data_IF_638797455574
#
_entry.id   IF_638797455574
#
_cell.length_a   1.000
_cell.length_b   1.000
_cell.length_c   1.000
_cell.angle_alpha   90.00
_cell.angle_beta   90.00
_cell.angle_gamma   90.00
#
_symmetry.space_group_name_H-M   'P 1'
#
loop_
_entity.id
_entity.type
_entity.pdbx_description
1 polymer ?
#
# COMPACT_ATOMS: atom_id res chain seq x y z
N UNK A 1 -9.52 59.24 7.04
CA UNK A 1 -10.20 57.98 6.77
C UNK A 1 -9.45 56.73 5.86
N UNK A 2 -8.01 57.10 5.90
CA UNK A 2 -6.82 55.88 5.32
C UNK A 2 -6.23 55.78 6.67
N UNK A 3 -6.48 55.65 7.64
CA UNK A 3 -5.73 54.91 9.01
C UNK A 3 -6.28 54.20 9.82
N UNK A 4 -7.70 53.86 8.66
CA UNK A 4 -8.37 52.79 9.68
C UNK A 4 -8.69 51.67 8.61
N UNK A 5 -7.71 51.70 7.67
CA UNK A 5 -7.78 50.33 6.52
C UNK A 5 -6.25 49.39 6.88
N UNK A 6 -5.29 50.21 7.35
CA UNK A 6 -3.96 50.01 7.43
C UNK A 6 -3.84 48.54 8.69
N UNK A 7 -4.54 49.38 9.78
CA UNK A 7 -4.43 48.56 11.03
C UNK A 7 -5.42 47.02 10.67
N UNK A 8 -6.77 47.59 10.58
CA UNK A 8 -7.70 46.15 10.04
C UNK A 8 -6.51 45.17 8.76
N UNK A 9 -6.09 45.64 7.78
CA UNK A 9 -4.72 44.81 6.79
C UNK A 9 -3.76 44.19 7.85
N UNK A 10 -3.06 44.73 8.44
CA UNK A 10 -1.87 44.28 9.55
C UNK A 10 -2.46 43.13 10.18
N UNK A 11 -3.81 43.13 10.97
CA UNK A 11 -4.26 42.52 11.67
C UNK A 11 -4.40 41.02 11.45
N UNK A 12 -5.39 40.95 10.39
CA UNK A 12 -5.64 40.10 9.11
C UNK A 12 -3.90 39.06 8.71
N UNK A 13 -3.16 39.74 8.71
CA UNK A 13 -1.67 39.25 8.02
C UNK A 13 -0.85 38.75 9.11
N UNK A 14 -1.67 39.45 10.19
CA UNK A 14 -0.65 38.85 11.29
C UNK A 14 -1.81 37.46 11.85
N UNK A 15 -3.05 37.21 11.71
CA UNK A 15 -3.80 36.12 12.34
C UNK A 15 -3.49 34.82 10.97
N UNK A 16 -3.27 34.92 9.77
CA UNK A 16 -3.11 34.46 8.77
C UNK A 16 -1.64 33.97 8.94
N UNK A 17 -0.62 34.85 9.26
CA UNK A 17 0.31 34.10 9.69
C UNK A 17 1.09 33.21 11.02
N UNK A 18 -0.01 33.78 11.69
CA UNK A 18 0.00 32.86 13.38
C UNK A 18 -0.60 31.44 13.20
N UNK A 19 -1.47 31.44 12.91
CA UNK A 19 -2.41 29.91 11.88
C UNK A 19 -1.63 29.14 11.09
N UNK A 20 -0.61 29.76 10.03
CA UNK A 20 0.31 28.63 9.21
C UNK A 20 1.04 28.66 10.50
N UNK A 21 1.89 29.43 11.21
CA UNK A 21 2.85 28.91 12.38
C UNK A 21 2.51 28.00 13.19
N UNK A 22 1.29 28.16 14.07
CA UNK A 22 0.48 26.89 14.58
C UNK A 22 0.37 25.81 14.19
N UNK A 23 0.00 25.61 12.88
CA UNK A 23 -0.38 24.30 12.12
C UNK A 23 1.22 23.47 11.96
N UNK A 24 2.27 23.93 11.17
CA UNK A 24 3.21 23.89 11.47
C UNK A 24 4.24 23.26 12.60
N UNK A 25 3.51 24.33 13.80
CA UNK A 25 4.40 23.42 15.00
C UNK A 25 3.53 22.18 15.90
N UNK A 26 2.19 22.25 15.34
CA UNK A 26 1.34 21.18 16.05
C UNK A 26 1.64 20.37 14.80
N UNK A 27 1.53 20.08 14.14
CA UNK A 27 2.49 19.35 12.80
C UNK A 27 3.46 18.58 13.32
N UNK A 28 4.61 19.37 13.90
CA UNK A 28 6.17 18.80 14.04
C UNK A 28 5.84 18.30 15.30
N UNK A 29 5.18 18.91 16.72
CA UNK A 29 4.74 18.27 17.65
C UNK A 29 4.41 16.81 17.50
N UNK A 30 3.15 16.67 16.90
CA UNK A 30 3.03 15.36 16.53
C UNK A 30 3.92 14.73 15.97
N UNK A 31 4.56 14.58 15.21
CA UNK A 31 5.59 13.92 14.10
C UNK A 31 6.53 13.52 15.92
N UNK A 32 7.24 14.18 16.59
CA UNK A 32 7.94 14.12 17.47
C UNK A 32 7.34 12.72 18.67
N UNK A 33 6.20 13.45 18.44
CA UNK A 33 4.92 12.33 19.65
C UNK A 33 5.04 10.45 19.20
N UNK A 34 5.10 10.92 17.56
CA UNK A 34 4.77 9.34 16.81
C UNK A 34 5.77 8.67 16.92
N UNK A 35 7.00 9.47 16.63
CA UNK A 35 8.59 9.08 16.47
C UNK A 35 8.92 8.79 17.58
N UNK A 36 8.56 9.36 19.32
CA UNK A 36 9.00 8.84 20.52
C UNK A 36 7.92 7.38 20.87
N UNK A 37 7.14 7.50 20.25
CA UNK A 37 6.13 6.18 20.62
C UNK A 37 6.87 5.01 19.82
N UNK A 38 7.01 5.22 18.97
CA UNK A 38 7.70 4.31 17.37
C UNK A 38 9.47 3.35 18.41
N UNK A 39 9.94 4.81 18.85
CA UNK A 39 11.46 4.28 19.00
C UNK A 39 10.97 3.20 20.72
N UNK A 40 10.19 3.92 21.31
CA UNK A 40 9.44 3.05 22.42
C UNK A 40 9.43 1.69 22.20
N UNK A 41 8.12 1.32 21.18
CA UNK A 41 8.28 -0.22 20.56
C UNK A 41 9.18 -0.78 20.56
N UNK A 42 9.80 0.02 19.24
CA UNK A 42 11.47 -0.98 18.55
C UNK A 42 11.85 -1.31 20.08
N UNK A 43 12.13 -0.77 20.84
CA UNK A 43 13.31 -1.13 21.97
C UNK A 43 12.02 -2.20 23.15
N UNK A 44 10.70 -2.49 22.85
CA UNK A 44 10.31 -2.90 23.52
C UNK A 44 10.25 -4.32 22.79
N UNK A 45 10.15 -4.35 21.65
CA UNK A 45 10.28 -5.52 20.64
C UNK A 45 11.22 -5.96 20.23
N UNK A 46 12.64 -4.74 20.67
CA UNK A 46 14.08 -5.78 21.17
C UNK A 46 14.18 -6.35 22.00
N UNK A 47 14.26 -6.08 23.09
CA UNK A 47 14.47 -7.09 24.63
C UNK A 47 13.28 -8.22 24.18
N UNK A 48 12.62 -8.55 23.29
CA UNK A 48 11.51 -9.47 23.09
C UNK A 48 12.23 -10.40 22.42
N UNK A 49 12.09 -9.74 21.07
CA UNK A 49 13.06 -10.70 20.01
C UNK A 49 14.70 -11.34 20.06
N UNK A 50 15.61 -10.87 21.36
CA UNK A 50 16.76 -11.27 21.94
C UNK A 50 16.57 -11.78 22.77
N UNK A 51 15.21 -12.39 22.91
CA UNK A 51 15.11 -13.73 24.19
C UNK A 51 14.10 -14.59 23.07
N UNK A 52 14.21 -14.73 22.10
CA UNK A 52 14.13 -15.40 20.57
C UNK A 52 12.31 -15.52 20.41
N UNK A 53 11.27 -13.98 21.26
CA UNK A 53 10.14 -14.09 20.31
C UNK A 53 10.01 -13.98 18.66
N UNK A 54 9.93 -15.06 18.08
CA UNK A 54 10.12 -15.03 16.79
C UNK A 54 9.20 -13.96 15.92
N UNK A 55 7.84 -13.76 17.04
CA UNK A 55 7.13 -12.60 16.15
C UNK A 55 7.31 -11.17 16.48
N UNK A 56 7.96 -11.03 17.59
CA UNK A 56 9.06 -9.52 17.95
C UNK A 56 10.22 -9.69 16.62
N UNK A 57 10.86 -10.29 16.29
CA UNK A 57 11.69 -10.38 15.34
C UNK A 57 11.21 -10.45 13.80
N UNK A 58 10.18 -10.95 13.68
CA UNK A 58 9.36 -10.43 12.27
C UNK A 58 8.19 -9.00 12.20
N UNK A 59 8.38 -8.87 13.47
CA UNK A 59 7.86 -7.25 13.69
C UNK A 59 8.71 -6.55 13.42
N UNK A 60 9.52 -6.38 13.65
CA UNK A 60 11.39 -4.90 13.77
C UNK A 60 11.44 -5.47 11.97
N UNK A 61 11.40 -6.71 11.77
CA UNK A 61 11.76 -6.63 10.18
C UNK A 61 10.60 -5.68 9.06
N UNK A 62 9.74 -5.87 9.90
CA UNK A 62 8.46 -5.16 9.07
C UNK A 62 8.80 -4.11 9.23
N UNK A 63 8.66 -3.29 10.20
CA UNK A 63 8.84 -1.89 10.86
C UNK A 63 10.20 -0.98 10.06
N UNK A 64 11.30 -1.76 10.04
CA UNK A 64 12.44 -1.69 9.99
C UNK A 64 12.54 -1.57 8.21
N UNK A 65 11.75 -2.23 7.49
CA UNK A 65 11.34 -2.12 5.90
C UNK A 65 10.32 -1.53 5.81
N UNK A 66 9.36 -0.99 6.02
CA UNK A 66 8.34 -0.06 6.27
C UNK A 66 9.10 1.78 6.20
N UNK A 67 9.83 1.30 7.27
CA UNK A 67 10.43 2.87 7.76
C UNK A 67 9.55 3.91 8.35
N UNK A 68 7.93 3.09 8.50
CA UNK A 68 6.70 3.86 9.30
C UNK A 68 6.76 4.59 10.76
N UNK A 69 6.61 5.72 10.50
CA UNK A 69 7.54 6.06 12.50
C UNK A 69 8.77 6.71 12.45
N UNK A 70 9.85 5.70 11.86
CA UNK A 70 10.89 5.84 11.50
C UNK A 70 11.56 6.04 10.43
N UNK A 71 12.84 6.29 9.89
CA UNK A 71 13.59 5.93 8.94
C UNK A 71 13.94 4.67 8.54
N UNK A 72 13.59 3.51 7.18
CA UNK A 72 13.55 2.29 7.18
C UNK A 72 15.23 2.35 7.29
N UNK A 73 15.42 1.27 7.60
CA UNK A 73 17.03 0.54 7.70
C UNK A 73 16.84 -0.92 7.11
N UNK A 74 16.82 -1.29 6.12
CA UNK A 74 17.01 -2.41 5.32
C UNK A 74 17.99 -3.22 5.67
N UNK A 75 18.95 -2.99 5.93
CA UNK A 75 19.61 -4.04 6.74
C UNK A 75 19.43 -4.64 7.80
N UNK A 76 19.09 -3.99 9.03
CA UNK A 76 18.44 -4.61 10.23
C UNK A 76 16.95 -5.17 9.64
N UNK A 77 16.03 -4.79 8.68
CA UNK A 77 15.16 -5.53 8.60
C UNK A 77 15.86 -6.49 7.98
N UNK A 78 16.48 -6.91 6.90
CA UNK A 78 17.12 -8.34 6.85
C UNK A 78 17.13 -8.95 7.85
N UNK A 79 18.08 -8.15 8.76
CA UNK A 79 19.03 -9.14 9.93
C UNK A 79 17.76 -9.84 10.53
N UNK A 80 16.88 -9.18 10.83
CA UNK A 80 15.42 -9.26 11.86
C UNK A 80 14.58 -10.33 11.24
N UNK A 81 14.47 -10.24 9.77
CA UNK A 81 13.57 -11.07 8.96
C UNK A 81 14.33 -12.12 8.80
N UNK A 82 15.35 -12.00 8.74
CA UNK A 82 15.97 -14.04 8.56
C UNK A 82 15.90 -14.50 9.70
N UNK A 83 16.18 -14.30 11.12
CA UNK A 83 16.46 -14.54 12.19
C UNK A 83 14.57 -14.88 12.56
N UNK A 84 13.59 -14.79 12.65
CA UNK A 84 12.09 -14.72 11.80
C UNK A 84 12.06 -15.85 10.99
N UNK A 85 12.51 -15.82 9.98
CA UNK A 85 12.12 -16.92 8.76
C UNK A 85 13.07 -17.90 9.43
N UNK A 86 14.14 -17.93 9.75
CA UNK A 86 14.73 -19.52 10.23
C UNK A 86 13.77 -20.57 11.50
N UNK A 87 12.89 -19.79 12.49
CA UNK A 87 11.93 -19.88 13.02
C UNK A 87 10.68 -20.22 12.05
N UNK A 88 10.82 -20.27 10.91
CA UNK A 88 9.57 -20.46 9.90
C UNK A 88 8.61 -19.44 10.25
N UNK A 89 8.43 -18.05 10.65
CA UNK A 89 8.20 -16.96 9.94
C UNK A 89 7.73 -16.88 8.86
N UNK A 90 6.79 -17.28 7.79
CA UNK A 90 6.63 -16.58 6.99
C UNK A 90 6.12 -15.20 6.42
N UNK A 91 5.51 -14.68 7.35
CA UNK A 91 5.33 -13.06 7.11
C UNK A 91 7.08 -12.65 6.78
N UNK A 92 8.39 -12.99 7.83
CA UNK A 92 9.35 -12.60 7.82
C UNK A 92 9.83 -13.05 6.39
N UNK A 93 9.46 -14.08 5.91
CA UNK A 93 9.81 -14.58 4.42
C UNK A 93 9.66 -13.48 3.19
N UNK A 94 8.27 -13.57 3.54
CA UNK A 94 7.76 -12.33 2.41
C UNK A 94 8.66 -10.98 2.80
N UNK A 95 8.90 -11.00 3.63
CA UNK A 95 9.95 -9.52 4.14
C UNK A 95 11.28 -9.67 3.11
N UNK A 96 11.97 -10.65 3.70
CA UNK A 96 13.40 -11.03 2.90
C UNK A 96 12.90 -10.82 0.78
N UNK A 97 11.94 -11.56 0.72
CA UNK A 97 11.51 -11.64 -0.61
C UNK A 97 11.42 -10.59 -1.01
N UNK A 98 10.98 -8.88 -0.39
CA UNK A 98 10.63 -7.43 -0.61
C UNK A 98 11.80 -7.28 -0.75
N UNK A 99 12.56 -7.32 -0.14
CA UNK A 99 14.21 -6.87 0.08
C UNK A 99 14.58 -7.27 -1.33
N UNK A 100 14.77 -8.48 -1.43
CA UNK A 100 15.43 -8.92 -2.96
C UNK A 100 15.02 -8.55 -4.34
N UNK A 101 13.54 -8.52 -3.91
CA UNK A 101 13.30 -7.79 -5.46
C UNK A 101 13.27 -6.62 -5.77
N UNK A 102 13.36 -5.34 -4.78
CA UNK A 102 13.47 -4.18 -5.01
C UNK A 102 14.96 -4.10 -4.77
N UNK A 103 15.92 -4.94 -4.04
CA UNK A 103 17.42 -4.61 -3.86
C UNK A 103 17.30 -3.59 -2.83
N UNK A 104 16.22 -3.46 -1.73
CA UNK A 104 16.74 -2.75 -0.77
C UNK A 104 17.74 -3.24 0.18
N UNK A 105 18.85 -2.65 1.02
CA UNK A 105 19.76 -2.78 1.57
C UNK A 105 20.96 -4.32 1.21
N UNK A 106 20.15 -4.61 -0.15
CA UNK A 106 21.29 -6.24 -0.49
C UNK A 106 20.72 -5.83 -1.73
N UNK A 107 21.87 -6.61 -2.93
CA UNK A 107 22.27 -6.64 -4.29
C UNK A 107 20.34 -7.34 -4.77
N UNK A 108 19.38 -6.47 -5.32
CA UNK A 108 18.85 -7.34 -5.94
C UNK A 108 18.73 -8.51 -7.06
N UNK A 109 18.02 -9.51 -6.14
CA UNK A 109 18.17 -11.07 -6.77
C UNK A 109 16.54 -11.39 -7.03
N UNK A 110 16.07 -11.57 -7.91
CA UNK A 110 14.80 -12.15 -8.33
C UNK A 110 14.95 -13.74 -7.97
N UNK A 111 15.79 -14.34 -8.42
CA UNK A 111 16.06 -15.70 -8.03
C UNK A 111 15.54 -15.93 -6.24
N UNK A 112 16.45 -15.37 -5.55
CA UNK A 112 15.95 -15.45 -4.25
C UNK A 112 14.44 -14.75 -3.61
N UNK A 113 14.22 -13.62 -4.48
CA UNK A 113 12.97 -12.87 -3.92
C UNK A 113 11.22 -13.58 -4.30
N UNK A 114 11.86 -15.00 -5.49
CA UNK A 114 11.04 -15.75 -5.82
C UNK A 114 10.50 -16.99 -4.85
N UNK A 115 12.29 -17.63 -4.58
CA UNK A 115 12.02 -18.57 -3.78
C UNK A 115 11.71 -18.02 -2.15
N UNK A 116 11.77 -16.62 -1.25
CA UNK A 116 11.06 -16.06 -0.36
C UNK A 116 9.83 -16.40 -0.45
N UNK A 117 9.28 -15.54 -1.33
CA UNK A 117 7.70 -15.68 -1.89
C UNK A 117 6.90 -17.11 -1.81
N UNK A 118 7.53 -18.02 -2.47
CA UNK A 118 7.40 -19.30 -2.46
C UNK A 118 7.10 -19.86 -1.11
N UNK A 119 8.41 -20.08 -0.14
CA UNK A 119 7.95 -20.07 1.36
C UNK A 119 7.36 -19.74 2.29
N UNK A 120 7.16 -18.33 1.74
CA UNK A 120 5.87 -17.29 2.18
C UNK A 120 4.73 -18.20 1.63
N UNK A 121 4.09 -18.37 0.57
CA UNK A 121 3.40 -18.94 0.13
C UNK A 121 2.70 -20.28 0.74
N UNK A 122 3.45 -21.63 1.36
CA UNK A 122 4.11 -22.59 1.42
C UNK A 122 3.41 -22.42 2.73
N UNK A 123 3.69 -21.65 3.60
CA UNK A 123 3.48 -21.26 4.71
C UNK A 123 2.13 -20.05 5.64
N UNK A 124 1.22 -19.98 3.96
CA UNK A 124 -0.02 -19.48 4.52
C UNK A 124 -0.01 -17.90 4.56
N UNK A 125 1.07 -17.29 4.46
CA UNK A 125 1.15 -15.75 4.43
C UNK A 125 0.05 -15.56 3.12
N UNK A 126 -0.90 -15.03 3.54
CA UNK A 126 -2.33 -14.22 2.77
C UNK A 126 -1.00 -13.10 1.62
N UNK A 127 -0.60 -12.21 1.66
CA UNK A 127 0.25 -11.47 0.92
C UNK A 127 1.86 -12.31 -0.12
N UNK A 128 1.57 -13.20 0.27
CA UNK A 128 2.80 -14.14 -0.55
C UNK A 128 2.70 -13.83 -2.54
N UNK A 129 1.03 -14.70 -2.29
CA UNK A 129 0.73 -14.76 -3.66
C UNK A 129 0.54 -13.86 -4.40
N UNK A 130 0.74 -12.52 -4.60
CA UNK A 130 0.41 -11.50 -4.78
C UNK A 130 1.87 -10.96 -5.60
N UNK A 131 3.39 -10.99 -4.59
CA UNK A 131 4.01 -11.17 -5.38
C UNK A 131 4.55 -12.40 -6.05
N UNK A 132 4.68 -13.25 -5.78
CA UNK A 132 4.72 -14.31 -7.25
C UNK A 132 3.80 -13.94 -8.84
N UNK A 133 2.51 -13.78 -8.14
CA UNK A 133 1.63 -13.32 -9.43
C UNK A 133 2.41 -12.05 -10.27
N UNK A 134 3.26 -11.33 -9.52
CA UNK A 134 3.91 -9.88 -10.06
C UNK A 134 5.00 -10.34 -10.65
N UNK A 135 5.67 -10.91 -10.40
CA UNK A 135 6.99 -11.50 -10.47
C UNK A 135 6.64 -12.58 -12.13
N UNK A 136 5.52 -13.19 -11.97
CA UNK A 136 5.45 -14.39 -13.86
C UNK A 136 5.00 -13.10 -14.38
N UNK A 137 4.06 -12.10 -13.72
CA UNK A 137 3.32 -11.56 -15.18
C UNK A 137 4.43 -10.74 -15.53
N UNK A 138 5.30 -9.90 -14.79
CA UNK A 138 6.51 -9.18 -15.62
C UNK A 138 8.01 -10.31 -15.93
N UNK A 139 7.99 -11.45 -15.81
CA UNK A 139 8.89 -12.47 -15.95
C UNK A 139 10.12 -12.12 -15.03
N UNK A 140 10.13 -11.72 -14.00
CA UNK A 140 11.17 -11.50 -12.63
C UNK A 140 11.90 -12.58 -12.32
N UNK A 141 12.89 -12.95 -12.75
CA UNK A 141 13.35 -13.94 -12.07
C UNK A 141 12.93 -15.65 -12.19
N UNK A 142 11.94 -15.54 -13.09
CA UNK A 142 11.17 -16.88 -13.79
C UNK A 142 10.53 -16.31 -15.72
N UNK A 143 9.68 -17.15 -16.27
CA UNK A 143 9.61 -16.81 -17.88
C UNK A 143 8.50 -16.06 -17.44
N UNK A 144 7.92 -15.25 -18.17
CA UNK A 144 7.12 -14.71 -18.34
C UNK A 144 5.55 -15.17 -18.36
N UNK A 145 4.79 -15.20 -17.70
CA UNK A 145 3.12 -16.05 -18.04
C UNK A 145 2.46 -15.37 -17.25
N UNK A 146 1.13 -14.78 -17.99
CA UNK A 146 0.13 -14.13 -17.63
C UNK A 146 -0.78 -15.15 -16.93
N UNK A 147 -0.86 -16.87 -16.85
CA UNK A 147 -1.28 -17.83 -16.33
C UNK A 147 -1.22 -17.54 -15.11
N UNK A 148 0.34 -18.26 -15.10
CA UNK A 148 1.01 -17.95 -13.43
C UNK A 148 0.67 -16.97 -12.90
N UNK A 149 0.84 -16.04 -12.89
CA UNK A 149 0.73 -14.71 -12.56
C UNK A 149 -0.93 -14.53 -12.42
N UNK A 150 -2.29 -15.18 -13.24
CA UNK A 150 -3.72 -15.06 -12.71
C UNK A 150 -3.96 -16.15 -11.68
N UNK A 151 -3.04 -17.22 -11.60
CA UNK A 151 -3.31 -18.75 -10.46
C UNK A 151 -2.77 -17.97 -9.38
N UNK A 152 -1.64 -16.97 -9.45
CA UNK A 152 -1.16 -16.96 -8.10
C UNK A 152 -1.66 -15.85 -7.65
N UNK A 153 -2.72 -14.76 -8.20
CA UNK A 153 -3.60 -13.59 -7.88
C UNK A 153 -4.91 -14.40 -7.20
N UNK A 154 -5.42 -15.34 -7.81
CA UNK A 154 -6.37 -16.22 -7.46
C UNK A 154 -6.47 -16.86 -5.95
N UNK A 155 -5.06 -17.11 -6.11
CA UNK A 155 -4.77 -17.52 -4.34
C UNK A 155 -4.72 -16.64 -3.48
N UNK A 156 -4.28 -15.33 -3.44
CA UNK A 156 -3.89 -13.99 -3.25
C UNK A 156 -5.46 -13.64 -2.68
N UNK A 157 -6.17 -13.53 -3.82
CA UNK A 157 -7.38 -12.88 -3.34
C UNK A 157 -8.52 -13.75 -2.72
N UNK A 158 -8.68 -15.40 -3.02
CA UNK A 158 -8.99 -16.23 -2.12
C UNK A 158 -8.86 -16.05 -0.52
N UNK A 159 -7.66 -15.63 -0.42
CA UNK A 159 -7.03 -15.39 1.04
C UNK A 159 -7.10 -13.83 1.78
N UNK A 160 -8.23 -12.99 1.01
CA UNK A 160 -8.76 -11.69 1.25
C UNK A 160 -8.05 -10.70 0.80
N UNK A 161 -6.52 -10.84 0.25
CA UNK A 161 -5.85 -9.68 -0.37
C UNK A 161 -5.96 -9.04 -1.34
N UNK A 162 -6.81 -7.89 -1.28
CA UNK A 162 -7.44 -6.92 -2.22
C UNK A 162 -6.15 -6.33 -3.58
N UNK A 163 -4.86 -6.27 -2.98
CA UNK A 163 -4.18 -6.32 -4.16
C UNK A 163 -4.53 -6.84 -5.00
N UNK A 164 -4.12 -8.70 -5.02
CA UNK A 164 -4.54 -9.56 -6.01
C UNK A 164 -6.25 -9.33 -6.50
N UNK A 165 -6.84 -8.83 -5.63
CA UNK A 165 -8.22 -8.69 -6.57
C UNK A 165 -7.97 -7.49 -7.96
N UNK A 166 -7.29 -6.74 -7.04
CA UNK A 166 -6.80 -5.20 -7.85
C UNK A 166 -5.97 -6.00 -9.04
N UNK A 167 -5.20 -7.11 -9.24
CA UNK A 167 -4.80 -7.39 -10.02
C UNK A 167 -5.35 -8.25 -11.51
N UNK A 168 -6.40 -9.26 -10.79
CA UNK A 168 -7.11 -9.78 -11.40
C UNK A 168 -8.04 -8.93 -12.46
N UNK A 169 -8.74 -8.06 -11.80
CA UNK A 169 -9.38 -6.82 -12.55
C UNK A 169 -8.77 -6.11 -13.38
N UNK A 170 -7.63 -5.92 -13.45
CA UNK A 170 -6.72 -5.35 -14.45
C UNK A 170 -6.27 -5.92 -15.47
N UNK A 171 -5.85 -7.84 -15.03
CA UNK A 171 -5.79 -8.61 -16.09
C UNK A 171 -7.36 -8.85 -16.94
N UNK A 172 -7.80 -8.53 -16.65
CA UNK A 172 -9.72 -9.19 -17.03
C UNK A 172 -9.73 -7.76 -17.83
N UNK A 173 -9.63 -7.11 -17.42
CA UNK A 173 -9.68 -5.31 -18.25
C UNK A 173 -8.78 -4.81 -19.47
N UNK A 174 -7.87 -5.94 -19.59
CA UNK A 174 -6.60 -6.25 -20.41
C UNK A 174 -7.25 -6.78 -21.48
N UNK A 175 -7.78 -7.95 -20.58
CA UNK A 175 -8.27 -8.98 -22.76
C UNK A 175 -9.48 -8.81 -22.65
N UNK A 176 -10.69 -7.40 -21.83
CA UNK A 176 -11.85 -7.15 -22.53
C UNK A 176 -12.85 -7.70 -22.13
N UNK A 177 -12.85 -8.64 -20.90
CA UNK A 177 -13.24 -9.18 -19.78
C UNK A 177 -13.79 -8.41 -18.66
N UNK A 178 -14.35 -7.31 -19.11
CA UNK A 178 -15.18 -6.27 -17.87
C UNK A 178 -16.22 -6.49 -17.04
N UNK A 179 -16.89 -7.61 -17.53
CA UNK A 179 -17.65 -8.11 -16.40
C UNK A 179 -16.82 -8.73 -15.30
N UNK A 180 -16.18 -9.83 -15.20
CA UNK A 180 -14.85 -10.66 -14.39
C UNK A 180 -14.28 -9.14 -13.92
N UNK A 181 -13.60 -8.23 -14.72
CA UNK A 181 -13.24 -7.17 -13.91
C UNK A 181 -13.59 -6.41 -12.85
N UNK A 182 -14.89 -6.18 -13.22
CA UNK A 182 -16.12 -5.15 -12.20
C UNK A 182 -16.06 -6.12 -11.30
N UNK A 183 -16.59 -7.65 -11.20
CA UNK A 183 -16.66 -8.32 -10.31
C UNK A 183 -15.58 -8.00 -9.01
N UNK A 184 -14.13 -8.50 -9.37
CA UNK A 184 -13.33 -8.37 -8.32
C UNK A 184 -13.06 -6.85 -8.06
N UNK A 185 -12.93 -6.06 -8.73
CA UNK A 185 -12.74 -4.31 -8.45
C UNK A 185 -13.93 -4.14 -7.40
N UNK A 186 -15.05 -4.90 -7.45
CA UNK A 186 -15.92 -4.88 -6.53
C UNK A 186 -15.68 -5.27 -4.65
N UNK A 187 -14.84 -6.51 -5.02
CA UNK A 187 -14.72 -6.52 -3.35
C UNK A 187 -14.09 -5.67 -2.76
N UNK A 188 -13.28 -4.31 -2.80
CA UNK A 188 -13.45 -3.50 -2.28
C UNK A 188 -14.76 -2.80 -1.70
N UNK A 189 -16.10 -3.14 -2.11
CA UNK A 189 -16.71 -2.52 -1.44
C UNK A 189 -16.96 -2.42 0.49
N UNK A 190 -17.50 -1.20 0.43
CA UNK A 190 -17.36 -0.98 1.60
C UNK A 190 -16.24 -0.81 2.81
N UNK A 191 -15.32 -0.84 2.28
CA UNK A 191 -13.42 -0.41 2.27
C UNK A 191 -13.58 1.05 2.16
N UNK A 192 -13.24 1.58 3.68
CA UNK A 192 -12.18 3.41 2.95
C UNK A 192 -11.14 3.28 3.60
N UNK A 193 -10.53 2.75 2.55
CA UNK A 193 -8.50 2.53 2.92
C UNK A 193 -7.66 2.99 1.60
N UNK A 194 -6.28 2.91 1.73
CA UNK A 194 -5.61 2.93 0.59
C UNK A 194 -5.36 2.44 -0.54
N UNK A 195 -6.35 0.84 -0.13
CA UNK A 195 -6.15 -0.67 -0.62
C UNK A 195 -7.11 -0.70 -1.71
N UNK A 196 -8.34 -0.01 -1.30
CA UNK A 196 -8.96 -0.07 -2.25
C UNK A 196 -9.59 1.22 -3.25
N UNK A 197 -9.23 2.03 -2.99
CA UNK A 197 -8.81 3.25 -3.69
C UNK A 197 -8.48 3.37 -5.21
N UNK A 198 -7.68 2.51 -5.53
CA UNK A 198 -7.55 1.84 -6.94
C UNK A 198 -8.91 1.23 -7.79
N UNK A 199 -9.17 0.26 -6.99
CA UNK A 199 -10.16 -0.46 -7.03
C UNK A 199 -11.60 0.46 -7.48
N UNK A 200 -12.00 1.49 -6.71
CA UNK A 200 -13.00 2.41 -6.84
C UNK A 200 -12.32 3.74 -8.25
N UNK A 201 -11.18 3.90 -8.32
CA UNK A 201 -11.06 4.72 -9.76
C UNK A 201 -11.61 3.64 -10.50
N UNK A 202 -11.19 2.72 -11.09
CA UNK A 202 -11.35 1.55 -12.18
C UNK A 202 -12.62 1.23 -12.30
N UNK A 203 -13.10 0.95 -10.94
CA UNK A 203 -14.81 1.16 -11.56
C UNK A 203 -15.38 2.59 -12.11
N UNK A 204 -14.95 4.22 -11.56
CA UNK A 204 -15.24 5.10 -12.29
C UNK A 204 -15.16 5.18 -13.52
N UNK A 205 -14.01 4.62 -13.74
CA UNK A 205 -13.03 4.30 -14.92
C UNK A 205 -14.00 3.91 -16.52
N UNK A 206 -14.69 2.40 -15.46
CA UNK A 206 -15.48 1.72 -16.80
C UNK A 206 -17.01 2.09 -16.57
N UNK A 207 -17.61 2.95 -15.25
CA UNK A 207 -18.57 3.54 -15.65
C UNK A 207 -18.46 5.02 -16.06
N UNK A 208 -17.40 5.72 -16.52
CA UNK A 208 -17.17 6.56 -17.50
C UNK A 208 -17.28 6.94 -18.37
N UNK A 209 -16.78 5.36 -18.97
CA UNK A 209 -16.71 5.20 -20.63
C UNK A 209 -17.58 3.97 -20.83
N UNK A 210 -18.53 3.41 -20.16
CA UNK A 210 -19.66 2.02 -20.45
C UNK A 210 -18.91 1.06 -21.03
N UNK A 211 -18.11 0.46 -20.18
CA UNK A 211 -17.13 -0.91 -20.34
C UNK A 211 -17.52 -1.48 -19.70
N UNK A 212 -18.15 -2.52 -20.03
CA UNK A 212 -19.11 -3.95 -19.60
C UNK A 212 -19.99 -3.11 -18.52
N UNK A 213 -20.69 -2.17 -18.65
CA UNK A 213 -21.76 -1.57 -17.74
C UNK A 213 -22.05 -0.35 -18.93
N UNK A 214 -23.48 0.03 -18.61
CA UNK A 214 -24.09 1.02 -19.45
C UNK A 214 -23.28 2.31 -18.85
N UNK A 215 -22.93 3.18 -19.56
CA UNK A 215 -22.58 4.46 -19.24
C UNK A 215 -23.18 5.40 -18.26
N UNK A 216 -22.92 5.76 -17.40
CA UNK A 216 -23.36 6.63 -16.04
C UNK A 216 -22.78 7.32 -15.47
N UNK A 217 -22.54 8.43 -15.61
CA UNK A 217 -21.92 9.41 -15.59
C UNK A 217 -22.13 10.04 -13.66
N UNK A 218 -22.93 9.81 -13.50
CA UNK A 218 -23.69 9.75 -11.45
C UNK A 218 -22.88 8.26 -11.01
N UNK A 219 -22.82 7.26 -11.72
CA UNK A 219 -22.29 6.27 -10.74
C UNK A 219 -21.10 6.01 -10.81
N UNK A 220 -20.22 6.59 -12.35
CA UNK A 220 -18.93 7.12 -12.04
C UNK A 220 -18.52 8.04 -11.01
N UNK A 221 -18.76 8.95 -10.88
CA UNK A 221 -19.28 9.79 -9.58
C UNK A 221 -19.48 9.57 -8.09
N UNK A 222 -19.70 9.03 -8.01
CA UNK A 222 -20.02 7.97 -6.97
C UNK A 222 -18.99 7.09 -6.54
N UNK A 223 -18.16 6.30 -7.58
CA UNK A 223 -16.84 5.66 -7.23
C UNK A 223 -15.77 6.37 -7.19
N UNK A 224 -15.45 7.54 -7.78
CA UNK A 224 -14.69 8.58 -7.86
C UNK A 224 -14.53 8.94 -6.25
N UNK A 225 -15.36 9.50 -5.62
CA UNK A 225 -15.72 10.17 -4.22
C UNK A 225 -15.55 9.05 -3.38
N UNK A 226 -16.12 7.62 -3.39
CA UNK A 226 -15.20 6.47 -3.03
C UNK A 226 -13.95 6.65 -2.91
N UNK A 227 -13.03 6.86 -4.05
CA UNK A 227 -11.81 6.42 -4.15
C UNK A 227 -11.01 7.76 -3.51
N UNK A 228 -11.78 8.57 -3.11
CA UNK A 228 -11.19 10.22 -2.72
C UNK A 228 -11.25 9.77 -1.67
N UNK A 229 -12.47 9.36 -0.57
CA UNK A 229 -12.65 9.33 0.47
C UNK A 229 -11.18 7.88 1.18
N UNK A 230 -11.09 6.87 0.41
CA UNK A 230 -10.37 6.37 -0.19
C UNK A 230 -8.85 6.46 0.01
N UNK A 231 -8.25 8.04 -0.17
CA UNK A 231 -7.30 8.70 -0.24
C UNK A 231 -6.46 8.92 -2.03
N UNK A 232 -7.33 8.57 -2.91
CA UNK A 232 -6.70 8.70 -3.96
C UNK A 232 -6.94 10.05 -4.13
N UNK A 233 -5.91 10.75 -5.41
CA UNK A 233 -5.66 12.30 -5.47
C UNK A 233 -6.33 12.18 -6.94
N UNK A 234 -5.34 11.29 -7.86
CA UNK A 234 -5.94 11.10 -8.85
C UNK A 234 -7.55 10.70 -9.39
N UNK A 235 -8.55 10.29 -8.65
CA UNK A 235 -9.62 10.26 -8.67
C UNK A 235 -10.31 12.11 -8.30
N UNK A 236 -9.97 12.71 -7.66
CA UNK A 236 -10.34 13.78 -7.67
C UNK A 236 -10.11 14.74 -9.00
N UNK A 237 -8.91 14.73 -9.55
CA UNK A 237 -8.60 15.02 -11.11
C UNK A 237 -9.84 14.37 -12.17
N UNK A 238 -9.77 13.41 -12.02
CA UNK A 238 -10.91 12.75 -12.93
C UNK A 238 -12.46 13.01 -12.78
N UNK A 239 -12.87 13.08 -11.43
CA UNK A 239 -13.90 13.89 -11.06
C UNK A 239 -14.37 15.28 -11.52
N UNK A 240 -13.32 15.98 -11.93
CA UNK A 240 -13.40 17.75 -12.25
C UNK A 240 -13.42 17.19 -13.48
N UNK A 241 -12.61 16.51 -14.35
CA UNK A 241 -13.20 16.11 -15.77
C UNK A 241 -14.06 15.37 -16.16
N UNK A 242 -15.02 14.87 -15.33
CA UNK A 242 -16.49 14.02 -15.55
C UNK A 242 -17.39 15.03 -16.12
N UNK A 243 -17.77 15.16 -17.57
CA UNK A 243 -18.79 15.78 -17.79
C UNK A 243 -20.55 15.30 -18.03
#
# INVERSE_FOLDING_TARGET
>A
MKKKYIIATLILILVFSCGKKNKRARNSQNNVTLENKMNDKIKELTEKANKGDVEAQAELGEIYLQGDGIKADYKKSMEWSKKAAENKNYRAMRNIGILYLEGLGVKKDYKKAFSSFSSSVDGGDAQGPRYLGIMSENGLGVKKSLDDAEFYYEIGDSSGDLVSSYKLGKLYEKVGDYAKSIEFYKKAEDRIDKTAAPMYEALGDLYANGKGVEKSTKEAREYYEKAIKSGSQEAQNKLVKLK
#
